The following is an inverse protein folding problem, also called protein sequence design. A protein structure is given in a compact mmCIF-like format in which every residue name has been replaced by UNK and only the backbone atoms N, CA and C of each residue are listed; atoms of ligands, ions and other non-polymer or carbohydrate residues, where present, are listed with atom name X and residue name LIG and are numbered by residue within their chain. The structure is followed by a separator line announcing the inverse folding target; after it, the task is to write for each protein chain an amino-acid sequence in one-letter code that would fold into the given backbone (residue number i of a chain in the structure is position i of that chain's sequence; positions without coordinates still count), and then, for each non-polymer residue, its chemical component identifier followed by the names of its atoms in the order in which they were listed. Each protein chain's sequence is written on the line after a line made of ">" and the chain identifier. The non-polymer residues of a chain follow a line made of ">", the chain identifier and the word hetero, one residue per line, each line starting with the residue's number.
data_IF_974056625590
#
_entry.id   IF_974056625590
#
_cell.length_a   1.000
_cell.length_b   1.000
_cell.length_c   1.000
_cell.angle_alpha   90.00
_cell.angle_beta   90.00
_cell.angle_gamma   90.00
#
_symmetry.space_group_name_H-M   'P 1'
#
loop_
_entity.id
_entity.type
_entity.pdbx_description
1 polymer ?
#
# COMPACT_ATOMS: atom_id res chain seq x y z
N UNK A 1 31.56 -41.75 31.57
CA UNK A 1 30.79 -39.88 32.21
C UNK A 1 30.75 -39.56 30.53
N UNK A 2 29.93 -38.88 30.12
CA UNK A 2 29.86 -38.19 28.69
C UNK A 2 27.92 -37.49 29.11
N UNK A 3 27.81 -36.33 29.98
CA UNK A 3 26.40 -35.67 29.66
C UNK A 3 26.41 -34.20 29.58
N UNK A 4 27.62 -33.28 30.43
CA UNK A 4 27.80 -32.16 30.93
C UNK A 4 28.24 -31.10 29.81
N UNK A 5 28.62 -31.42 28.67
CA UNK A 5 29.16 -30.31 27.75
C UNK A 5 27.83 -29.67 26.97
N UNK A 6 26.91 -30.52 27.02
CA UNK A 6 25.51 -29.55 26.51
C UNK A 6 24.26 -29.14 27.00
N UNK A 7 24.50 -29.11 28.25
CA UNK A 7 23.26 -28.47 29.24
C UNK A 7 24.21 -26.70 29.44
N UNK A 8 25.31 -26.57 29.27
CA UNK A 8 25.78 -25.43 29.40
C UNK A 8 25.53 -24.29 28.53
N UNK A 9 25.81 -25.09 26.86
CA UNK A 9 25.88 -24.65 26.12
C UNK A 9 24.16 -24.06 25.46
N UNK A 10 23.58 -24.85 25.84
CA UNK A 10 21.78 -25.03 25.73
C UNK A 10 21.34 -24.06 26.47
N UNK A 11 21.81 -24.05 27.78
CA UNK A 11 21.60 -22.73 28.60
C UNK A 11 21.89 -21.35 28.53
N UNK A 12 22.92 -20.89 27.91
CA UNK A 12 23.88 -20.13 27.30
C UNK A 12 23.09 -19.52 25.89
N UNK A 13 22.62 -20.42 24.89
CA UNK A 13 21.69 -20.21 24.23
C UNK A 13 19.98 -19.67 24.13
N UNK A 14 19.69 -20.51 25.27
CA UNK A 14 18.35 -20.02 25.79
C UNK A 14 18.35 -18.55 26.10
N UNK A 15 19.47 -18.11 26.67
CA UNK A 15 19.93 -16.75 27.68
C UNK A 15 20.14 -15.89 26.78
N UNK A 16 20.73 -15.84 25.72
CA UNK A 16 20.87 -15.35 24.51
C UNK A 16 19.59 -15.15 23.62
N UNK A 17 18.37 -16.32 23.42
CA UNK A 17 17.61 -15.95 23.16
C UNK A 17 16.48 -15.35 24.04
N UNK A 18 16.84 -15.48 24.96
CA UNK A 18 15.79 -14.72 26.23
C UNK A 18 16.43 -13.30 26.08
N UNK A 19 17.36 -13.07 25.86
CA UNK A 19 18.22 -11.36 25.59
C UNK A 19 17.42 -10.74 24.57
N UNK A 20 17.48 -11.32 23.59
CA UNK A 20 16.92 -11.01 22.36
C UNK A 20 16.02 -10.37 21.84
N UNK A 21 15.14 -12.00 22.35
CA UNK A 21 13.30 -11.25 22.72
C UNK A 21 13.11 -10.04 23.16
N UNK A 22 14.05 -9.87 24.51
CA UNK A 22 13.65 -9.19 25.60
C UNK A 22 13.86 -7.81 24.93
N UNK A 23 15.30 -8.01 24.24
CA UNK A 23 15.48 -6.77 23.46
C UNK A 23 14.49 -5.85 21.89
N UNK A 24 14.12 -6.82 21.68
CA UNK A 24 13.04 -6.79 20.16
C UNK A 24 11.58 -6.22 20.95
N UNK A 25 11.19 -6.67 22.31
CA UNK A 25 10.17 -6.51 23.04
C UNK A 25 9.89 -5.09 23.58
N UNK A 26 11.45 -4.41 23.77
CA UNK A 26 11.48 -3.18 23.98
C UNK A 26 11.72 -2.11 23.24
N UNK A 27 11.95 -2.58 22.00
CA UNK A 27 11.93 -1.79 20.68
C UNK A 27 10.59 -1.87 20.49
N UNK A 28 9.97 -3.08 20.10
CA UNK A 28 8.67 -3.05 19.70
C UNK A 28 7.73 -1.76 20.76
N UNK A 29 7.77 -2.13 22.17
CA UNK A 29 7.18 -1.34 22.59
C UNK A 29 7.52 0.18 22.64
N UNK A 30 8.97 0.43 22.39
CA UNK A 30 9.21 2.21 22.22
C UNK A 30 8.64 2.69 20.77
N UNK A 31 8.86 1.55 19.94
CA UNK A 31 7.42 2.44 18.61
C UNK A 31 6.30 2.27 18.30
N UNK A 32 5.35 1.61 19.35
CA UNK A 32 4.52 0.87 19.64
C UNK A 32 4.03 2.82 20.36
N UNK A 33 4.76 3.36 21.10
CA UNK A 33 4.90 4.54 21.99
C UNK A 33 5.16 5.53 21.09
N UNK A 34 6.20 5.43 20.32
CA UNK A 34 6.17 6.45 19.49
C UNK A 34 5.42 6.95 18.20
N UNK A 35 4.75 6.10 18.19
CA UNK A 35 3.72 5.95 16.69
C UNK A 35 2.47 6.34 17.86
N UNK A 36 2.00 5.72 19.17
CA UNK A 36 0.94 6.45 20.05
C UNK A 36 1.20 7.77 20.32
N UNK A 37 2.18 8.37 20.31
CA UNK A 37 2.92 10.28 20.91
C UNK A 37 2.64 10.88 19.36
N UNK A 38 2.67 10.41 18.28
CA UNK A 38 2.78 10.77 17.08
C UNK A 38 0.52 11.40 16.69
N UNK A 39 0.34 9.93 16.73
CA UNK A 39 -0.99 9.69 16.39
C UNK A 39 -1.82 10.63 17.55
N UNK A 40 -1.59 10.56 18.54
CA UNK A 40 -2.02 11.69 19.98
C UNK A 40 -2.13 13.08 19.51
N UNK A 41 -0.83 13.75 19.14
CA UNK A 41 -0.56 15.07 18.58
C UNK A 41 -1.23 15.33 17.69
N UNK A 42 -1.26 14.53 16.47
CA UNK A 42 -2.34 14.50 14.99
C UNK A 42 -3.81 14.40 15.59
N UNK A 43 -4.04 13.17 16.41
CA UNK A 43 -5.51 13.30 16.44
C UNK A 43 -6.18 13.90 17.84
N UNK A 44 -6.17 15.44 18.02
CA UNK A 44 -6.78 15.19 19.68
C UNK A 44 -8.11 14.67 20.24
N UNK A 45 -8.84 14.53 19.44
CA UNK A 45 -10.21 13.58 19.38
C UNK A 45 -9.70 12.25 19.71
N UNK A 46 -9.16 11.43 19.51
CA UNK A 46 -8.37 10.00 19.91
C UNK A 46 -8.70 9.75 21.34
N UNK A 47 -8.26 10.29 22.11
CA UNK A 47 -8.02 9.99 23.21
C UNK A 47 -9.56 9.73 24.27
N UNK A 48 -10.22 11.12 23.77
CA UNK A 48 -11.43 10.73 24.50
C UNK A 48 -12.65 9.58 24.12
N UNK A 49 -12.44 9.64 22.92
CA UNK A 49 -13.01 8.19 22.25
C UNK A 49 -12.65 7.25 22.41
N UNK A 50 -11.58 6.88 22.53
CA UNK A 50 -10.46 5.35 23.63
C UNK A 50 -11.23 5.66 24.68
N UNK A 51 -11.08 5.92 25.79
CA UNK A 51 -11.53 6.05 27.41
C UNK A 51 -13.01 6.21 27.12
N UNK A 52 -13.67 7.31 26.49
CA UNK A 52 -15.25 7.16 26.61
C UNK A 52 -15.73 6.03 25.65
N UNK A 53 -15.14 5.15 24.74
CA UNK A 53 -15.26 3.88 24.72
C UNK A 53 -15.18 2.63 25.79
N UNK A 54 -14.00 2.96 26.27
CA UNK A 54 -13.72 1.89 27.20
C UNK A 54 -14.48 2.07 28.38
N UNK A 55 -14.49 3.16 28.94
CA UNK A 55 -15.56 3.72 30.05
C UNK A 55 -17.06 3.34 30.02
N UNK A 56 -17.82 3.02 28.80
CA UNK A 56 -19.08 2.60 28.30
C UNK A 56 -19.00 1.20 28.55
N UNK A 57 -17.83 0.58 27.77
CA UNK A 57 -17.92 -1.00 27.53
C UNK A 57 -18.18 -1.62 29.34
N UNK A 58 -17.34 -0.83 30.21
CA UNK A 58 -16.86 -0.69 31.60
C UNK A 58 -18.15 -0.60 32.30
N UNK A 59 -19.14 0.45 32.27
CA UNK A 59 -19.89 0.53 32.81
C UNK A 59 -21.07 -0.31 32.22
N UNK A 60 -21.26 -0.76 31.25
CA UNK A 60 -22.37 -1.74 30.94
C UNK A 60 -21.89 -3.19 31.34
N UNK A 61 -20.77 -3.54 31.60
CA UNK A 61 -20.27 -4.49 32.02
C UNK A 61 -20.78 -4.49 33.91
N UNK A 62 -20.49 -3.75 34.34
CA UNK A 62 -20.65 -2.91 36.22
C UNK A 62 -22.26 -3.56 35.85
N UNK A 63 -22.96 -2.57 34.87
CA UNK A 63 -24.55 -2.65 35.29
C UNK A 63 -25.32 -4.20 34.61
N UNK A 64 -24.54 -4.69 33.76
CA UNK A 64 -25.01 -6.00 33.99
C UNK A 64 -24.74 -7.26 34.66
N UNK A 65 -23.69 -7.08 35.65
CA UNK A 65 -22.99 -7.59 36.80
C UNK A 65 -24.18 -7.27 38.13
N UNK A 66 -24.37 -5.94 38.16
CA UNK A 66 -25.10 -5.53 39.48
C UNK A 66 -26.52 -6.19 39.04
N UNK A 67 -27.27 -6.05 37.59
CA UNK A 67 -28.54 -6.52 37.29
C UNK A 67 -28.74 -8.03 37.75
N UNK A 68 -27.33 -8.64 37.40
CA UNK A 68 -27.46 -10.51 37.75
C UNK A 68 -27.66 -10.60 39.23
N UNK A 69 -27.41 -9.98 40.17
CA UNK A 69 -27.60 -10.23 42.01
C UNK A 69 -26.90 -11.24 42.30
N UNK A 70 -25.61 -11.67 41.01
CA UNK A 70 -24.44 -12.78 41.35
C UNK A 70 -23.19 -12.45 41.34
N UNK A 71 -22.83 -12.04 42.77
CA UNK A 71 -21.21 -11.37 42.80
C UNK A 71 -20.11 -12.34 41.77
N UNK A 72 -20.34 -13.84 41.72
CA UNK A 72 -19.82 -14.43 40.74
C UNK A 72 -20.11 -13.87 39.21
N UNK A 73 -21.10 -13.04 38.94
CA UNK A 73 -21.28 -12.64 37.95
C UNK A 73 -20.42 -11.35 37.28
N UNK A 74 -20.73 -10.70 38.69
CA UNK A 74 -20.03 -9.49 38.53
C UNK A 74 -18.48 -9.57 38.42
N UNK A 75 -17.75 -10.19 39.72
CA UNK A 75 -16.58 -10.61 39.28
C UNK A 75 -16.38 -10.73 38.33
N UNK A 76 -16.69 -11.57 37.60
CA UNK A 76 -16.25 -12.46 36.28
C UNK A 76 -16.41 -11.33 35.21
N UNK A 77 -17.45 -10.60 34.84
CA UNK A 77 -17.95 -10.02 33.69
C UNK A 77 -16.92 -8.32 33.71
N UNK A 78 -16.34 -7.85 35.04
CA UNK A 78 -15.61 -6.39 35.13
C UNK A 78 -14.44 -6.71 34.36
N UNK A 79 -13.79 -8.13 35.26
CA UNK A 79 -12.24 -7.52 34.17
C UNK A 79 -12.18 -8.15 32.34
N UNK A 80 -13.40 -8.89 32.08
CA UNK A 80 -13.89 -9.12 30.94
C UNK A 80 -14.45 -7.78 30.15
N UNK A 81 -14.85 -6.96 31.03
CA UNK A 81 -15.56 -5.69 30.52
C UNK A 81 -14.46 -5.21 29.99
N UNK A 82 -13.48 -4.90 31.09
CA UNK A 82 -11.90 -4.07 30.85
C UNK A 82 -11.16 -4.70 29.32
N UNK A 83 -10.78 -5.98 29.38
CA UNK A 83 -10.50 -6.55 28.07
C UNK A 83 -11.10 -6.19 27.03
N UNK A 84 -12.59 -6.30 27.08
CA UNK A 84 -13.33 -5.89 25.75
C UNK A 84 -12.89 -4.39 25.35
N UNK A 85 -13.17 -3.59 26.64
CA UNK A 85 -12.71 -2.46 26.53
C UNK A 85 -11.89 -1.44 25.67
N UNK A 86 -10.37 -2.15 26.36
CA UNK A 86 -9.20 -2.27 26.13
C UNK A 86 -8.64 -2.36 24.35
N UNK A 87 -9.91 -4.10 24.13
CA UNK A 87 -9.86 -4.58 22.10
C UNK A 87 -10.27 -3.16 21.62
N UNK A 88 -11.73 -2.63 22.27
CA UNK A 88 -12.66 -1.45 20.95
C UNK A 88 -11.89 -0.38 21.30
N UNK A 89 -10.65 0.32 21.88
CA UNK A 89 -9.81 1.54 22.31
C UNK A 89 -8.97 0.84 21.25
N UNK A 90 -8.37 -0.15 21.14
CA UNK A 90 -7.63 -0.60 20.41
C UNK A 90 -7.86 -0.72 18.67
N UNK A 91 -8.92 -1.58 18.75
CA UNK A 91 -9.82 -0.88 17.12
C UNK A 91 -9.75 0.43 17.01
N UNK A 92 -10.23 1.53 17.81
CA UNK A 92 -10.34 2.91 17.32
C UNK A 92 -9.23 3.68 17.21
N UNK A 93 -8.50 2.85 17.91
CA UNK A 93 -6.74 3.83 17.52
C UNK A 93 -6.53 2.98 16.10
N UNK A 94 -6.17 2.36 15.58
CA UNK A 94 -5.91 1.70 14.43
C UNK A 94 -6.58 2.01 13.25
N UNK A 95 -7.93 2.41 13.01
CA UNK A 95 -8.48 2.28 12.29
C UNK A 95 -8.23 4.13 12.43
N UNK A 96 -8.24 5.14 13.14
CA UNK A 96 -8.16 6.27 12.85
C UNK A 96 -6.87 6.55 12.80
N UNK A 97 -5.62 5.84 13.40
CA UNK A 97 -4.06 5.88 12.36
C UNK A 97 -4.12 5.97 11.29
N UNK A 98 -4.63 5.01 10.53
CA UNK A 98 -4.73 4.30 9.22
C UNK A 98 -5.57 5.87 8.31
N UNK A 99 -6.54 6.17 9.18
CA UNK A 99 -7.62 7.04 8.42
C UNK A 99 -6.41 8.64 7.98
N UNK A 100 -5.88 8.19 9.63
CA UNK A 100 -4.35 9.90 9.27
C UNK A 100 -3.56 10.08 7.81
N UNK A 101 -2.77 8.80 8.17
CA UNK A 101 -2.03 8.39 7.49
C UNK A 101 -2.46 8.39 5.74
N UNK A 102 -3.74 8.06 5.55
CA UNK A 102 -4.06 7.87 3.98
C UNK A 102 -4.32 9.47 4.03
N UNK A 103 -4.72 10.68 4.96
CA UNK A 103 -5.33 11.58 4.52
C UNK A 103 -4.05 12.53 3.79
N UNK A 104 -3.31 12.09 5.06
CA UNK A 104 -1.64 12.90 5.16
C UNK A 104 -0.61 12.49 3.28
N UNK A 105 -1.04 11.03 3.22
CA UNK A 105 -0.65 11.29 1.74
C UNK A 105 -1.62 11.29 0.68
N UNK A 106 -2.66 12.19 0.95
CA UNK A 106 -3.43 12.07 0.28
C UNK A 106 -3.04 13.91 -0.49
N UNK A 107 -2.56 13.82 -1.80
CA UNK A 107 -2.12 15.03 -2.59
C UNK A 107 -0.73 15.21 -2.77
N UNK A 108 0.04 14.23 -2.05
CA UNK A 108 1.62 14.02 -2.12
C UNK A 108 1.77 13.09 -3.19
N UNK A 109 2.91 13.45 -3.82
CA UNK A 109 3.45 12.79 -5.43
C UNK A 109 3.19 11.04 -4.86
N UNK A 110 3.07 10.05 -6.28
CA UNK A 110 3.51 8.89 -5.64
C UNK A 110 2.77 8.15 -4.15
N UNK A 111 1.80 8.70 -3.84
CA UNK A 111 1.22 8.67 -2.80
C UNK A 111 0.56 6.83 -3.22
N UNK A 112 -0.19 6.76 -4.46
CA UNK A 112 -1.37 6.18 -4.82
C UNK A 112 -0.02 5.14 -5.12
N UNK A 113 1.07 4.98 -5.98
CA UNK A 113 2.22 3.97 -5.40
C UNK A 113 1.98 3.21 -4.29
N UNK A 114 2.41 3.98 -3.37
CA UNK A 114 2.71 3.28 -2.16
C UNK A 114 1.55 2.97 -1.29
N UNK A 115 0.29 3.24 -2.09
CA UNK A 115 -1.30 2.78 -1.25
C UNK A 115 -0.77 1.42 -2.06
N UNK A 116 -0.65 1.50 -3.45
CA UNK A 116 -0.93 -0.14 -4.00
C UNK A 116 -0.20 -1.35 -3.73
N UNK A 117 1.29 -0.65 -3.32
CA UNK A 117 2.43 -1.78 -2.80
C UNK A 117 1.87 -2.20 -1.38
N UNK A 118 1.08 -1.60 -1.02
CA UNK A 118 0.78 -2.06 0.41
C UNK A 118 -0.50 -2.54 0.83
N UNK A 119 -1.16 -2.79 -0.89
CA UNK A 119 -2.38 -4.07 -1.21
C UNK A 119 -2.17 -5.04 -0.53
N UNK A 120 -3.18 -6.04 0.14
CA UNK A 120 -3.02 -7.07 0.80
C UNK A 120 -3.26 -8.62 -0.45
N UNK A 121 -2.29 -9.62 -0.82
CA UNK A 121 -2.87 -10.32 -1.27
C UNK A 121 -2.16 -11.07 -2.96
N UNK A 122 -2.64 -11.39 -3.60
CA UNK A 122 -1.68 -11.71 -4.88
C UNK A 122 -2.20 -10.59 -6.03
N UNK A 123 -1.04 -9.51 -5.57
CA UNK A 123 -1.40 -8.17 -6.63
C UNK A 123 -0.21 -8.03 -7.04
N UNK A 124 -0.13 -7.80 -8.10
CA UNK A 124 1.44 -7.16 -9.15
C UNK A 124 1.82 -5.88 -9.57
N UNK A 125 2.17 -5.15 -8.75
CA UNK A 125 2.57 -3.88 -8.52
C UNK A 125 3.61 -3.34 -9.56
N UNK A 126 3.68 -2.77 -11.15
CA UNK A 126 4.49 -1.71 -11.42
C UNK A 126 3.99 -0.15 -11.47
N UNK A 127 5.11 0.25 -10.44
CA UNK A 127 4.45 1.97 -10.49
C UNK A 127 5.31 2.72 -11.43
N UNK A 128 4.93 3.23 -11.92
CA UNK A 128 5.34 4.64 -12.66
C UNK A 128 6.10 3.80 -14.56
N UNK A 129 4.48 3.59 -14.71
CA UNK A 129 4.37 2.71 -16.26
C UNK A 129 4.60 4.13 -17.43
N UNK A 130 3.68 5.50 -17.12
CA UNK A 130 4.10 6.19 -17.43
C UNK A 130 3.76 7.53 -16.13
N UNK A 131 4.73 8.78 -16.76
CA UNK A 131 4.83 9.83 -16.06
C UNK A 131 5.03 11.30 -16.81
N UNK A 132 4.43 11.94 -16.02
CA UNK A 132 4.73 13.55 -17.02
C UNK A 132 5.61 14.50 -15.70
N UNK A 133 6.59 15.17 -16.65
CA UNK A 133 7.13 16.32 -15.26
C UNK A 133 6.32 16.82 -14.24
N UNK A 134 5.02 17.23 -14.00
CA UNK A 134 3.79 17.77 -13.37
C UNK A 134 3.28 16.81 -12.12
N UNK A 135 4.25 15.70 -11.57
CA UNK A 135 3.82 14.82 -10.59
C UNK A 135 2.78 13.97 -11.14
N UNK A 136 2.15 13.72 -12.22
CA UNK A 136 1.52 12.84 -12.87
C UNK A 136 1.76 12.03 -13.05
N UNK A 137 1.46 10.73 -12.87
CA UNK A 137 2.15 9.20 -12.67
C UNK A 137 0.60 8.29 -13.51
N UNK A 138 1.30 7.37 -14.05
CA UNK A 138 0.45 5.73 -14.40
C UNK A 138 0.91 4.30 -13.71
N UNK A 139 0.33 4.30 -12.36
CA UNK A 139 1.07 2.61 -11.98
C UNK A 139 0.05 1.66 -13.04
N UNK A 140 0.51 0.95 -13.05
CA UNK A 140 -0.01 -0.73 -13.52
C UNK A 140 -0.33 -1.50 -12.22
N UNK A 141 -1.53 -2.22 -12.39
CA UNK A 141 -1.56 -2.98 -11.18
C UNK A 141 -2.50 -4.40 -11.84
N UNK A 142 -1.33 -5.89 -11.54
CA UNK A 142 -2.85 -6.92 -12.21
C UNK A 142 -2.76 -7.66 -11.04
N UNK A 143 -4.00 -8.28 -10.92
CA UNK A 143 -4.75 -8.91 -10.10
C UNK A 143 -5.43 -9.92 -10.76
N UNK A 144 -6.86 -9.95 -9.64
CA UNK A 144 -8.04 -11.01 -10.40
C UNK A 144 -8.58 -10.16 -11.60
N UNK A 145 -9.15 -9.05 -10.83
CA UNK A 145 -10.18 -9.33 -11.92
C UNK A 145 -9.36 -8.32 -13.35
N UNK A 146 -7.86 -8.71 -13.69
CA UNK A 146 -7.48 -8.71 -15.13
C UNK A 146 -6.35 -6.98 -14.89
N UNK A 147 -6.31 -6.27 -15.78
CA UNK A 147 -5.11 -5.54 -15.63
C UNK A 147 -6.16 -3.97 -15.24
N UNK A 148 -5.28 -3.50 -14.47
CA UNK A 148 -5.64 -1.99 -13.63
C UNK A 148 -4.77 -0.90 -13.71
N UNK A 149 -5.12 0.11 -14.51
CA UNK A 149 -4.22 1.18 -14.78
C UNK A 149 -4.89 2.11 -13.49
N UNK A 150 -3.82 2.82 -12.68
CA UNK A 150 -4.63 3.75 -11.55
C UNK A 150 -3.34 5.01 -11.74
N UNK A 151 -4.17 6.09 -12.25
CA UNK A 151 -3.44 7.04 -12.21
C UNK A 151 -3.46 8.11 -10.92
N UNK A 152 -2.50 8.97 -10.79
CA UNK A 152 -2.11 9.83 -9.88
C UNK A 152 -1.80 11.46 -10.30
N UNK A 153 -2.45 12.31 -10.03
CA UNK A 153 -2.21 13.90 -10.65
C UNK A 153 -3.78 14.27 -10.72
N UNK A 154 -3.58 15.78 -11.87
CA UNK A 154 -4.68 15.95 -12.14
C UNK A 154 -5.26 15.17 -13.79
N UNK A 155 -6.81 14.97 -12.94
CA UNK A 155 -7.97 14.09 -13.77
C UNK A 155 -7.31 14.34 -15.36
N UNK A 156 -7.21 15.98 -15.73
CA UNK A 156 -7.44 16.34 -17.46
C UNK A 156 -6.15 15.82 -18.12
N UNK A 157 -5.63 16.24 -16.65
CA UNK A 157 -3.97 14.96 -17.94
C UNK A 157 -3.52 13.90 -17.45
N UNK A 158 -4.31 13.42 -16.54
CA UNK A 158 -3.40 11.61 -16.57
C UNK A 158 -4.65 10.85 -17.42
N UNK A 159 -6.00 11.45 -17.91
CA UNK A 159 -6.82 10.64 -18.50
C UNK A 159 -5.92 10.20 -19.70
N UNK A 160 -5.53 10.99 -20.82
CA UNK A 160 -4.97 11.24 -21.76
C UNK A 160 -3.74 9.83 -22.00
N UNK A 161 -3.18 10.30 -20.55
CA UNK A 161 -1.90 8.59 -20.40
C UNK A 161 -2.79 7.35 -19.88
N UNK A 162 -3.89 7.33 -19.35
CA UNK A 162 -4.46 6.69 -19.29
C UNK A 162 -4.85 5.61 -20.59
N UNK A 163 -5.49 6.68 -21.29
CA UNK A 163 -5.86 5.96 -22.65
C UNK A 163 -4.46 5.60 -23.86
N UNK A 164 -3.20 5.92 -23.74
CA UNK A 164 -2.35 6.02 -24.44
C UNK A 164 -2.22 4.35 -23.86
N UNK A 165 -1.80 4.21 -22.44
CA UNK A 165 -1.59 2.33 -22.17
C UNK A 165 -2.80 1.80 -22.02
N UNK A 166 -4.02 2.07 -22.08
CA UNK A 166 -4.73 1.19 -22.17
C UNK A 166 -4.70 1.00 -23.86
N UNK A 167 -4.41 1.11 -24.55
CA UNK A 167 -4.63 1.39 -26.09
C UNK A 167 -3.67 0.38 -26.59
N UNK A 168 -2.17 0.50 -25.76
CA UNK A 168 -1.21 -0.13 -25.61
C UNK A 168 -0.95 -1.27 -25.29
N UNK A 169 -1.60 -1.45 -24.11
CA UNK A 169 -1.37 -3.25 -23.64
C UNK A 169 -2.86 -3.40 -23.69
N UNK A 170 -3.98 -3.00 -24.45
CA UNK A 170 -5.08 -4.29 -25.42
C UNK A 170 -4.83 -4.75 -26.28
N UNK A 171 -3.78 -4.06 -26.75
CA UNK A 171 -2.98 -5.24 -27.66
C UNK A 171 -2.01 -6.27 -27.84
N UNK A 172 -2.04 -6.33 -27.03
CA UNK A 172 -1.35 -7.62 -25.92
C UNK A 172 -2.06 -8.71 -25.31
N UNK A 173 -3.00 -7.99 -24.66
CA UNK A 173 -3.51 -8.99 -23.40
C UNK A 173 -5.03 -9.58 -24.06
N UNK A 174 -5.32 -9.21 -24.97
CA UNK A 174 -6.67 -10.09 -25.56
C UNK A 174 -7.98 -9.35 -24.82
N UNK A 175 -8.75 -10.80 -24.73
CA UNK A 175 -10.23 -10.80 -23.63
C UNK A 175 -9.84 -9.93 -22.47
N UNK A 176 -8.91 -9.62 -21.88
CA UNK A 176 -8.66 -9.72 -20.53
C UNK A 176 -8.88 -8.26 -20.27
N UNK A 177 -10.05 -8.01 -19.09
CA UNK A 177 -10.53 -7.07 -18.92
C UNK A 177 -9.55 -5.63 -18.46
N UNK A 178 -10.01 -4.37 -18.98
CA UNK A 178 -8.47 -3.54 -18.58
C UNK A 178 -9.26 -2.33 -17.93
N UNK A 179 -9.06 -2.01 -16.32
CA UNK A 179 -9.64 -0.66 -15.72
C UNK A 179 -8.77 0.01 -15.46
N UNK A 180 -9.69 0.97 -15.99
CA UNK A 180 -8.77 2.40 -15.52
C UNK A 180 -9.70 3.19 -14.18
N UNK A 181 -8.81 3.77 -13.24
CA UNK A 181 -8.70 4.71 -11.99
C UNK A 181 -8.16 5.44 -12.01
N UNK A 182 -8.47 6.63 -11.83
CA UNK A 182 -8.12 8.21 -11.36
C UNK A 182 -8.42 8.06 -9.82
N UNK A 183 -7.08 8.72 -9.04
CA UNK A 183 -6.83 8.63 -7.77
C UNK A 183 -7.16 10.20 -7.42
N UNK A 184 -7.99 10.58 -6.77
CA UNK A 184 -8.09 11.58 -5.91
C UNK A 184 -9.34 12.23 -5.42
N UNK A 185 -9.51 13.23 -5.42
CA UNK A 185 -11.10 13.64 -4.15
C UNK A 185 -12.33 14.03 -5.08
N UNK A 186 -12.06 14.58 -6.70
CA UNK A 186 -12.86 15.05 -7.35
C UNK A 186 -14.28 13.77 -7.45
N UNK A 187 -15.00 14.62 -8.67
CA UNK A 187 -16.18 13.50 -9.23
C UNK A 187 -15.62 12.70 -10.59
N UNK A 188 -16.04 11.80 -9.62
CA UNK A 188 -15.54 10.47 -10.63
C UNK A 188 -13.74 9.79 -10.16
N UNK A 189 -13.16 10.61 -9.33
CA UNK A 189 -12.53 10.00 -8.48
C UNK A 189 -12.04 9.24 -7.66
N UNK A 190 -10.99 8.23 -7.13
CA UNK A 190 -11.52 7.20 -5.76
C UNK A 190 -10.41 7.51 -5.21
N UNK A 191 -10.91 8.02 -3.99
CA UNK A 191 -10.08 9.00 -3.10
C UNK A 191 -9.06 7.68 -2.40
N UNK A 192 -8.02 8.41 -2.17
CA UNK A 192 -6.80 6.84 -1.85
C UNK A 192 -6.88 6.08 -0.53
N UNK A 193 -7.50 6.41 0.10
CA UNK A 193 -8.21 5.74 1.52
C UNK A 193 -8.94 4.72 1.11
N UNK A 194 -9.70 4.89 0.11
CA UNK A 194 -10.72 3.89 -0.84
C UNK A 194 -10.74 3.01 -1.48
N UNK A 195 -8.79 3.34 -2.52
CA UNK A 195 -8.62 2.97 -3.63
C UNK A 195 -8.79 0.83 -3.53
N UNK A 196 -7.81 0.65 -1.96
CA UNK A 196 -7.80 -1.38 -1.93
C UNK A 196 -8.96 -1.16 -1.91
N UNK A 197 -10.44 -0.95 -1.43
CA UNK A 197 -11.42 -1.05 -1.53
C UNK A 197 -12.32 -1.54 -2.68
N UNK A 198 -11.98 -0.20 -4.11
CA UNK A 198 -12.54 -0.01 -5.00
C UNK A 198 -11.81 -1.16 -5.56
N UNK A 199 -10.53 -1.38 -5.54
CA UNK A 199 -9.94 -2.52 -6.63
C UNK A 199 -10.43 -3.80 -5.79
N UNK A 200 -10.62 -3.97 -4.45
CA UNK A 200 -10.95 -5.40 -4.07
C UNK A 200 -12.83 -5.50 -4.36
N UNK A 201 -13.43 -4.92 -5.19
CA UNK A 201 -14.55 -5.38 -4.88
C UNK A 201 -15.18 -5.45 -6.62
N UNK A 202 -13.61 -5.12 -7.33
CA UNK A 202 -13.91 -5.56 -9.04
C UNK A 202 -14.21 -7.46 -9.11
N UNK A 203 -14.58 -7.63 -9.84
CA UNK A 203 -14.86 -9.35 -10.08
C UNK A 203 -13.53 -10.38 -10.61
N UNK A 204 -13.75 -11.30 -10.04
CA UNK A 204 -12.31 -12.04 -10.21
C UNK A 204 -12.72 -12.47 -12.08
N UNK A 205 -12.10 -11.85 -12.99
CA UNK A 205 -12.08 -12.49 -14.42
C UNK A 205 -10.93 -13.33 -14.82
N UNK A 206 -9.77 -13.39 -14.02
CA UNK A 206 -8.98 -13.86 -14.33
C UNK A 206 -8.31 -14.81 -13.28
N UNK A 207 -7.66 -16.44 -13.38
CA UNK A 207 -6.75 -17.04 -12.31
C UNK A 207 -5.15 -16.56 -12.51
N UNK A 208 -4.80 -16.86 -11.33
CA UNK A 208 -3.50 -16.86 -10.57
C UNK A 208 -2.68 -16.91 -11.96
N UNK A 209 -2.66 -18.26 -12.76
CA UNK A 209 -2.02 -18.42 -13.74
C UNK A 209 -1.36 -17.18 -14.52
N UNK A 210 -2.81 -16.92 -15.54
CA UNK A 210 -3.49 -16.08 -16.29
C UNK A 210 -2.44 -15.11 -15.88
N UNK A 211 -2.49 -14.27 -14.42
CA UNK A 211 -2.00 -13.30 -14.03
C UNK A 211 -0.27 -13.51 -14.41
N UNK A 212 0.29 -14.78 -13.86
CA UNK A 212 2.14 -14.81 -14.41
C UNK A 212 2.09 -14.80 -15.90
N UNK A 213 1.77 -14.95 -16.95
CA UNK A 213 1.32 -14.95 -18.16
C UNK A 213 1.10 -13.31 -18.65
N UNK A 214 0.33 -12.67 -18.08
CA UNK A 214 0.04 -11.40 -18.32
C UNK A 214 1.27 -10.64 -18.36
N UNK A 215 1.90 -10.70 -16.65
CA UNK A 215 2.93 -10.28 -16.20
C UNK A 215 3.90 -10.01 -17.25
N UNK A 216 4.19 -11.19 -17.31
CA UNK A 216 5.36 -12.13 -18.42
C UNK A 216 4.78 -10.95 -19.63
N UNK A 217 4.01 -10.87 -20.27
CA UNK A 217 3.82 -10.58 -22.21
C UNK A 217 3.80 -8.90 -21.37
N UNK A 218 3.81 -7.98 -20.32
CA UNK A 218 3.75 -6.95 -20.14
C UNK A 218 4.86 -6.34 -20.05
N UNK A 219 5.95 -7.13 -19.14
CA UNK A 219 7.29 -6.81 -19.24
C UNK A 219 8.12 -7.09 -20.46
N UNK A 220 7.47 -7.93 -21.22
CA UNK A 220 8.28 -7.96 -22.83
C UNK A 220 8.03 -6.59 -23.55
N UNK A 221 6.59 -6.07 -23.07
CA UNK A 221 6.34 -4.28 -23.64
C UNK A 221 6.91 -3.46 -23.09
N UNK A 222 7.27 -3.44 -21.51
CA UNK A 222 7.92 -2.33 -20.88
C UNK A 222 9.47 -1.96 -21.45
N UNK A 223 10.14 -3.06 -21.46
CA UNK A 223 11.55 -3.47 -22.24
C UNK A 223 11.96 -2.65 -23.72
N UNK A 224 10.89 -2.67 -24.44
CA UNK A 224 10.88 -1.69 -25.45
C UNK A 224 10.66 -0.32 -25.14
N UNK A 225 10.60 0.30 -23.74
CA UNK A 225 10.75 1.83 -23.88
C UNK A 225 11.85 2.36 -22.98
N UNK A 226 12.67 1.18 -22.21
CA UNK A 226 14.22 2.47 -21.63
C UNK A 226 14.74 3.47 -22.71
N UNK A 227 15.53 4.27 -22.29
CA UNK A 227 16.66 4.56 -23.06
C UNK A 227 17.80 3.93 -23.54
N UNK A 228 17.38 2.29 -23.66
CA UNK A 228 18.29 1.34 -23.97
C UNK A 228 17.86 0.75 -25.63
N UNK A 229 16.93 1.71 -25.64
CA UNK A 229 16.82 1.79 -27.43
C UNK A 229 17.72 2.66 -28.38
N UNK A 230 18.55 3.00 -27.45
CA UNK A 230 20.00 3.81 -28.88
C UNK A 230 20.84 2.04 -28.53
N UNK A 231 21.86 1.53 -29.49
CA UNK A 231 22.91 0.97 -29.22
C UNK A 231 23.88 1.81 -28.72
N UNK A 232 24.62 0.98 -27.18
CA UNK A 232 25.13 2.11 -26.76
C UNK A 232 26.78 1.38 -27.25
N UNK A 233 26.51 1.78 -29.25
CA UNK A 233 27.56 1.58 -29.55
C UNK A 233 28.21 3.61 -29.99
N UNK A 234 29.73 3.72 -30.18
CA UNK A 234 30.20 4.85 -29.85
C UNK A 234 29.68 5.59 -30.87
N UNK A 235 28.99 6.65 -30.74
CA UNK A 235 28.44 7.47 -32.02
C UNK A 235 29.62 7.96 -33.17
N UNK A 236 29.60 7.76 -33.88
CA UNK A 236 31.04 8.12 -34.99
C UNK A 236 30.06 9.98 -34.81
N UNK A 237 32.13 10.24 -34.60
CA UNK A 237 31.63 11.69 -34.03
C UNK A 237 32.38 12.42 -35.40
N UNK A 238 31.38 12.84 -36.07
CA UNK A 238 31.73 13.86 -37.28
C UNK A 238 31.29 13.68 -38.25
N UNK A 239 29.82 13.18 -38.62
CA UNK A 239 29.22 13.04 -39.75
C UNK A 239 28.64 14.84 -40.35
N UNK A 240 29.79 15.70 -40.31
CA UNK A 240 29.43 17.31 -41.17
C UNK A 240 27.88 17.12 -42.05
N UNK A 241 26.53 17.07 -41.64
CA UNK A 241 25.64 17.59 -42.25
C UNK A 241 26.46 18.88 -43.57
N UNK A 242 26.91 18.33 -44.19
CA UNK A 242 26.51 18.94 -46.11
C UNK A 242 25.58 19.54 -46.16
N UNK A 243 25.20 20.71 -46.13
CA UNK A 243 24.40 21.49 -46.70
C UNK A 243 23.56 20.97 -47.75
N UNK A 244 22.74 20.47 -48.19
CA UNK A 244 22.00 20.47 -49.26
C UNK A 244 21.71 21.91 -50.11
N UNK A 245 22.99 23.10 -50.63
CA UNK A 245 22.73 23.91 -51.33
C UNK A 245 23.53 23.87 -52.00
N UNK A 246 23.46 23.39 -53.88
CA UNK A 246 23.84 23.83 -54.89
C UNK A 246 22.59 24.16 -55.73
N UNK A 247 23.02 25.40 -55.95
CA UNK A 247 23.02 26.23 -57.35
C UNK A 247 23.10 25.55 -58.67
N UNK A 248 21.72 26.52 -59.15
CA UNK A 248 21.75 26.10 -60.70
C UNK A 248 22.00 27.38 -60.71
N UNK A 249 22.74 28.12 -61.51
CA UNK A 249 22.73 29.10 -62.94
C UNK A 249 24.12 28.76 -63.29
N UNK A 250 24.08 28.78 -64.98
CA UNK A 250 24.02 29.45 -66.11
C UNK A 250 24.08 28.79 -66.86
N UNK A 251 22.75 29.05 -67.87
CA UNK A 251 23.44 30.09 -68.97
C UNK A 251 22.55 30.56 -69.97
#
# INVERSE_FOLDING_TARGET
>A
MAKTRNTAAAKAAKAEAKATRKAASKQRRSQLWQAFQIQRKEDKRLLPYMVGALVLIVAIAVVVGVLSGSTFTLVTLIPLGILLGALVAFIIFGRRAQKSVYRKAEGQTGAAAWALDNLRGKWRVTPGVAATGHFDAVHRVIGRPGVIFVGEGSASRVKPLLAQEKKRTARLIGDTPIYDIVVGNGEGEVPLSKLERHLTKLPANITVKQMDSLESKLVALGSRVGPAAMPKGPMPGNAKMRGVQRTVRRK
#
